data_IF_870072375684
#
_entry.id   IF_870072375684
#
_cell.length_a   1.000
_cell.length_b   1.000
_cell.length_c   1.000
_cell.angle_alpha   90.00
_cell.angle_beta   90.00
_cell.angle_gamma   90.00
#
_symmetry.space_group_name_H-M   'P 1'
#
loop_
_entity.id
_entity.type
_entity.pdbx_description
1 polymer ?
#
# COMPACT_ATOMS: atom_id res chain seq x y z
N UNK A 1 -62.43 30.99 -17.38
CA UNK A 1 -61.53 30.00 -17.33
C UNK A 1 -60.32 29.86 -17.87
N UNK A 2 -59.51 31.26 -18.02
CA UNK A 2 -58.48 31.79 -17.97
C UNK A 2 -57.51 31.07 -17.22
N UNK A 3 -57.95 31.20 -16.35
CA UNK A 3 -56.33 30.88 -14.47
C UNK A 3 -56.58 29.64 -14.70
N UNK A 4 -57.32 29.27 -15.17
CA UNK A 4 -57.49 27.78 -14.59
C UNK A 4 -56.15 27.41 -15.59
N UNK A 5 -56.37 27.75 -16.71
CA UNK A 5 -55.37 26.74 -17.86
C UNK A 5 -53.78 27.55 -17.55
N UNK A 6 -53.71 28.87 -17.35
CA UNK A 6 -52.43 29.36 -16.44
C UNK A 6 -51.93 28.89 -15.91
N UNK A 7 -52.53 27.97 -14.64
CA UNK A 7 -52.02 27.34 -13.74
C UNK A 7 -51.27 25.63 -13.89
N UNK A 8 -52.78 25.48 -14.61
CA UNK A 8 -51.86 24.08 -15.59
C UNK A 8 -50.64 23.78 -16.14
N UNK A 9 -50.44 25.08 -17.22
CA UNK A 9 -49.32 25.68 -17.84
C UNK A 9 -47.79 25.85 -16.83
N UNK A 10 -48.66 26.36 -15.96
CA UNK A 10 -47.69 27.06 -14.70
C UNK A 10 -46.56 25.31 -14.11
N UNK A 11 -47.24 24.23 -14.24
CA UNK A 11 -47.11 23.29 -13.64
C UNK A 11 -46.32 22.46 -14.12
N UNK A 12 -46.88 22.16 -15.70
CA UNK A 12 -46.10 21.49 -16.55
C UNK A 12 -45.13 22.03 -16.60
N UNK A 13 -44.41 23.30 -16.76
CA UNK A 13 -43.13 24.04 -17.05
C UNK A 13 -42.50 23.76 -15.40
N UNK A 14 -43.13 23.53 -14.38
CA UNK A 14 -42.19 23.16 -13.56
C UNK A 14 -41.90 21.94 -13.25
N UNK A 15 -42.30 20.73 -14.18
CA UNK A 15 -42.02 19.63 -13.64
C UNK A 15 -40.62 19.19 -15.22
N UNK A 16 -41.19 19.70 -16.07
CA UNK A 16 -40.18 19.81 -16.97
C UNK A 16 -38.99 20.53 -16.56
N UNK A 17 -38.73 21.62 -16.05
CA UNK A 17 -37.22 22.15 -15.56
C UNK A 17 -36.57 21.15 -14.82
N UNK A 18 -37.26 19.80 -14.14
CA UNK A 18 -36.71 19.28 -13.03
C UNK A 18 -36.40 18.00 -13.91
N UNK A 19 -36.94 17.29 -14.69
CA UNK A 19 -36.93 16.45 -15.58
C UNK A 19 -35.78 17.00 -16.94
N UNK A 20 -35.72 18.03 -17.13
CA UNK A 20 -34.79 18.82 -18.50
C UNK A 20 -33.44 19.70 -17.99
N UNK A 21 -32.92 19.36 -16.29
CA UNK A 21 -32.20 19.97 -15.94
C UNK A 21 -30.96 18.76 -16.45
N UNK A 22 -29.69 19.79 -17.19
CA UNK A 22 -28.58 19.24 -17.64
C UNK A 22 -27.43 18.85 -15.84
N UNK A 23 -27.91 17.50 -16.19
CA UNK A 23 -27.07 16.86 -15.08
C UNK A 23 -25.39 17.39 -15.35
N UNK A 24 -24.61 18.17 -14.81
CA UNK A 24 -23.41 18.82 -14.89
C UNK A 24 -22.68 17.52 -14.66
N UNK A 25 -21.86 16.79 -15.49
CA UNK A 25 -20.45 16.06 -15.77
C UNK A 25 -20.16 16.86 -14.41
N UNK A 26 -19.91 15.79 -13.50
CA UNK A 26 -19.17 16.29 -12.41
C UNK A 26 -18.19 15.26 -12.67
N UNK A 27 -17.13 15.91 -13.25
CA UNK A 27 -15.79 15.01 -13.29
C UNK A 27 -15.02 15.26 -11.99
N UNK A 28 -15.16 13.96 -11.65
CA UNK A 28 -14.20 14.02 -10.32
C UNK A 28 -13.25 14.24 -10.47
N UNK A 29 -12.54 14.64 -9.85
CA UNK A 29 -11.01 15.16 -9.64
C UNK A 29 -9.99 13.64 -9.18
N UNK A 30 -9.97 12.69 -10.35
CA UNK A 30 -9.36 11.73 -10.34
C UNK A 30 -7.72 11.64 -9.72
N UNK A 31 -7.26 13.24 -9.22
CA UNK A 31 -5.32 13.36 -9.01
C UNK A 31 -5.86 12.79 -8.04
N UNK A 32 -4.61 11.87 -7.60
CA UNK A 32 -3.68 11.21 -6.39
C UNK A 32 -3.96 12.15 -5.84
N UNK A 33 -4.50 11.33 -4.02
CA UNK A 33 -4.33 12.54 -3.12
C UNK A 33 -2.14 13.08 -2.60
N UNK A 34 -1.80 12.46 -2.90
CA UNK A 34 0.03 12.55 -2.58
C UNK A 34 0.02 13.70 -3.75
N UNK A 35 -0.12 13.69 -5.16
CA UNK A 35 0.09 14.65 -6.52
C UNK A 35 1.08 15.96 -6.40
N UNK A 36 0.64 16.77 -5.26
CA UNK A 36 1.16 18.15 -5.30
C UNK A 36 2.08 17.81 -3.37
N UNK A 37 2.35 16.68 -2.77
CA UNK A 37 2.41 16.47 -1.73
C UNK A 37 4.09 16.06 -1.40
N UNK A 38 4.93 16.53 -0.63
CA UNK A 38 6.69 16.41 -0.67
C UNK A 38 7.08 15.31 -0.86
N UNK A 39 6.26 14.71 -0.02
CA UNK A 39 6.52 12.90 -0.26
C UNK A 39 5.80 12.61 -1.47
N UNK A 40 5.72 12.53 -2.41
CA UNK A 40 5.12 12.04 -3.37
C UNK A 40 6.34 11.11 -4.02
N UNK A 41 7.74 11.56 -3.70
CA UNK A 41 8.40 10.34 -4.58
C UNK A 41 8.63 9.29 -3.68
N UNK A 42 8.92 9.37 -2.23
CA UNK A 42 9.23 8.35 -1.81
C UNK A 42 7.89 7.33 -1.87
N UNK A 43 6.14 7.85 -1.83
CA UNK A 43 5.32 7.38 -2.07
C UNK A 43 5.17 6.59 -2.68
N UNK A 44 5.63 6.79 -3.84
CA UNK A 44 5.47 6.43 -5.35
C UNK A 44 6.51 5.39 -5.17
N UNK A 45 7.89 5.71 -4.75
CA UNK A 45 8.63 4.62 -5.22
C UNK A 45 8.33 3.18 -4.06
N UNK A 46 7.95 3.59 -2.54
CA UNK A 46 7.38 2.45 -2.00
C UNK A 46 6.18 1.75 -2.27
N UNK A 47 5.24 2.25 -3.44
CA UNK A 47 4.31 1.94 -3.88
C UNK A 47 4.68 0.72 -5.36
N UNK A 48 5.42 1.51 -5.95
CA UNK A 48 6.18 0.64 -6.79
C UNK A 48 6.63 -0.92 -6.34
N UNK A 49 7.60 -0.51 -5.27
CA UNK A 49 8.20 -1.85 -4.67
C UNK A 49 7.27 -2.54 -3.59
N UNK A 50 5.86 -1.96 -3.57
CA UNK A 50 5.33 -3.22 -2.99
C UNK A 50 5.10 -3.17 -1.21
N UNK A 51 5.60 -1.94 -0.59
CA UNK A 51 5.91 -1.73 0.36
C UNK A 51 5.02 -1.19 1.34
N UNK A 52 4.18 -0.61 0.72
CA UNK A 52 2.90 0.56 1.17
C UNK A 52 2.08 0.10 0.48
N UNK A 53 0.89 0.34 0.58
CA UNK A 53 -0.84 0.29 -0.18
C UNK A 53 -1.68 1.41 0.23
N UNK A 54 -2.43 1.75 -0.58
CA UNK A 54 -3.70 2.92 -0.44
C UNK A 54 -4.67 2.08 0.48
N UNK A 55 -5.43 3.21 0.63
CA UNK A 55 -6.28 2.68 0.92
C UNK A 55 -7.84 1.86 0.23
N UNK A 56 -8.76 1.45 0.21
CA UNK A 56 -9.63 0.74 -0.22
C UNK A 56 -10.65 1.80 -1.16
N UNK A 57 -10.43 2.98 -0.65
CA UNK A 57 -11.04 4.19 -1.88
C UNK A 57 -9.98 4.32 -2.96
N UNK A 58 -9.66 3.92 -3.15
CA UNK A 58 -8.37 4.72 -3.99
C UNK A 58 -7.38 5.63 -3.44
N UNK A 59 -7.44 6.22 -2.10
CA UNK A 59 -6.26 7.43 -1.54
C UNK A 59 -5.29 7.07 -1.01
N UNK A 60 -4.58 7.39 -0.47
CA UNK A 60 -3.04 7.48 0.17
C UNK A 60 -3.49 8.07 1.84
N UNK A 61 -4.05 9.32 1.52
CA UNK A 61 -4.34 10.32 2.72
C UNK A 61 -2.69 10.41 3.32
N UNK A 62 -1.47 11.20 2.70
CA UNK A 62 -0.36 11.33 3.43
C UNK A 62 -0.22 12.66 4.44
N UNK A 63 -1.31 12.89 4.76
CA UNK A 63 -1.39 13.59 6.25
C UNK A 63 -2.66 13.39 7.18
N UNK A 64 -2.78 12.10 7.03
CA UNK A 64 -3.76 11.39 8.04
C UNK A 64 -2.68 10.71 8.89
N UNK A 65 -3.17 10.95 10.27
CA UNK A 65 -1.98 10.11 11.35
C UNK A 65 -2.51 8.74 11.12
N UNK A 66 -1.34 8.49 11.10
CA UNK A 66 -0.85 6.71 10.94
C UNK A 66 -1.30 5.82 12.27
N UNK A 67 -2.23 5.10 12.31
CA UNK A 67 -2.33 4.08 13.51
C UNK A 67 -1.60 3.21 13.77
N UNK A 68 -0.97 2.79 15.28
CA UNK A 68 0.07 1.65 15.36
C UNK A 68 -0.28 0.50 14.73
N UNK A 69 -1.62 0.41 14.84
CA UNK A 69 -1.74 -1.24 14.02
C UNK A 69 -1.10 -0.97 12.08
N UNK A 70 -1.61 0.64 11.72
CA UNK A 70 -0.98 0.44 10.15
C UNK A 70 0.60 0.51 9.86
N UNK A 71 0.96 1.21 11.01
CA UNK A 71 2.14 1.26 10.99
C UNK A 71 3.26 0.13 11.57
N UNK A 72 2.67 -0.82 12.48
CA UNK A 72 3.08 -2.19 12.93
C UNK A 72 2.94 -3.51 11.03
N UNK A 73 2.04 -2.99 10.24
CA UNK A 73 1.56 -3.51 9.10
C UNK A 73 2.67 -3.22 8.07
N UNK A 74 3.47 -2.23 7.89
CA UNK A 74 4.26 -1.39 7.08
C UNK A 74 5.25 -1.76 7.54
N UNK A 75 6.09 -2.04 8.79
CA UNK A 75 7.85 -2.35 9.48
C UNK A 75 7.66 -4.17 9.19
N UNK A 76 5.89 -4.99 9.19
CA UNK A 76 6.36 -6.30 8.62
C UNK A 76 6.77 -6.50 7.12
N UNK A 77 5.45 -5.78 6.22
CA UNK A 77 5.88 -5.77 4.73
C UNK A 77 7.42 -5.74 4.56
N UNK A 78 8.12 -3.81 4.83
CA UNK A 78 9.26 -4.21 4.44
C UNK A 78 10.53 -5.49 5.29
N UNK A 79 10.32 -6.10 6.13
CA UNK A 79 10.74 -6.50 7.32
C UNK A 79 10.68 -8.11 6.00
N UNK A 80 9.68 -8.24 5.61
CA UNK A 80 9.36 -9.93 4.70
C UNK A 80 10.12 -9.13 3.54
N UNK A 81 10.47 -8.26 3.05
CA UNK A 81 10.86 -7.78 1.94
C UNK A 81 12.43 -7.82 1.62
N UNK A 82 12.57 -7.61 2.67
CA UNK A 82 14.01 -7.63 3.31
C UNK A 82 14.48 -9.33 3.51
N UNK A 83 13.85 -9.86 4.18
CA UNK A 83 13.88 -11.41 4.43
C UNK A 83 14.00 -12.21 2.69
N UNK A 84 13.12 -12.29 2.07
CA UNK A 84 13.15 -12.32 0.73
C UNK A 84 14.26 -12.23 -0.23
N UNK A 85 15.16 -11.21 0.21
CA UNK A 85 16.26 -11.09 -0.79
C UNK A 85 17.33 -11.96 0.12
N UNK A 86 17.17 -11.98 1.37
CA UNK A 86 17.95 -13.46 2.09
C UNK A 86 16.96 -14.77 1.40
N UNK A 87 16.30 -15.09 0.91
CA UNK A 87 15.41 -15.97 0.57
C UNK A 87 16.35 -16.77 -0.42
N UNK A 88 17.86 -16.64 -0.56
CA UNK A 88 18.52 -18.18 -0.86
C UNK A 88 18.33 -19.14 0.41
N UNK A 89 17.41 -18.59 1.79
CA UNK A 89 17.00 -19.25 2.45
C UNK A 89 16.64 -21.04 1.83
N UNK A 90 15.83 -21.28 0.89
CA UNK A 90 15.63 -22.37 0.09
C UNK A 90 17.22 -23.47 -0.51
N UNK A 91 17.74 -22.17 -0.92
CA UNK A 91 19.36 -22.71 -1.27
C UNK A 91 20.21 -23.26 -0.32
N UNK A 92 20.28 -22.14 0.83
CA UNK A 92 20.87 -22.53 2.00
C UNK A 92 20.14 -23.79 3.01
N UNK A 93 19.03 -24.25 2.76
CA UNK A 93 18.25 -25.49 3.43
C UNK A 93 18.72 -26.24 2.49
N UNK A 94 19.02 -26.38 1.21
CA UNK A 94 19.17 -27.46 -0.11
C UNK A 94 20.87 -27.34 0.23
N UNK A 95 21.89 -26.86 0.57
CA UNK A 95 23.25 -26.68 0.85
C UNK A 95 23.48 -27.37 2.71
N UNK A 96 22.44 -26.91 3.08
CA UNK A 96 22.79 -27.69 4.64
C UNK A 96 22.08 -29.05 4.52
N UNK A 97 21.28 -29.35 3.95
CA UNK A 97 20.33 -30.78 4.16
C UNK A 97 21.30 -31.42 3.22
N UNK A 98 22.24 -31.06 2.02
CA UNK A 98 23.38 -32.14 1.55
C UNK A 98 24.68 -32.00 2.60
N UNK A 99 24.79 -31.11 3.06
CA UNK A 99 26.02 -31.21 4.48
C UNK A 99 25.61 -32.25 5.21
N UNK A 100 24.14 -31.95 5.52
CA UNK A 100 23.54 -32.64 6.60
C UNK A 100 23.53 -34.64 6.76
N UNK A 101 23.02 -34.35 4.96
CA UNK A 101 23.50 -35.88 4.50
C UNK A 101 24.67 -36.49 4.13
N UNK A 102 25.72 -35.63 4.06
CA UNK A 102 27.31 -35.90 3.44
C UNK A 102 28.14 -36.13 4.94
N UNK A 103 28.35 -35.29 5.59
CA UNK A 103 28.57 -34.91 7.06
C UNK A 103 28.16 -36.09 8.06
N UNK A 104 27.90 -36.88 8.18
CA UNK A 104 27.37 -37.81 9.41
C UNK A 104 28.66 -38.84 9.81
N UNK A 105 29.76 -38.14 9.86
CA UNK A 105 31.48 -38.51 10.77
C UNK A 105 32.01 -37.81 11.54
N UNK A 106 31.87 -36.74 11.64
CA UNK A 106 33.00 -35.77 12.62
C UNK A 106 32.05 -34.97 13.29
N UNK A 107 32.22 -34.82 14.30
CA UNK A 107 31.73 -34.07 15.66
C UNK A 107 32.03 -33.05 16.10
N UNK A 108 31.46 -31.86 16.27
CA UNK A 108 31.10 -30.53 15.98
C UNK A 108 32.83 -29.71 17.33
N UNK A 109 33.54 -29.29 16.72
CA UNK A 109 34.09 -27.93 17.39
C UNK A 109 33.41 -26.59 16.63
N UNK A 110 32.70 -25.72 17.71
CA UNK A 110 31.99 -24.53 16.81
C UNK A 110 32.68 -23.27 16.98
N UNK A 111 33.42 -23.19 15.65
CA UNK A 111 34.16 -21.66 16.42
C UNK A 111 33.18 -20.40 15.45
N UNK A 112 32.29 -19.64 16.58
CA UNK A 112 31.38 -19.10 16.29
C UNK A 112 32.45 -17.01 15.40
N UNK A 113 32.85 -17.50 14.68
CA UNK A 113 33.46 -16.28 13.99
C UNK A 113 32.47 -15.61 12.62
N UNK A 114 31.84 -16.63 12.03
CA UNK A 114 31.42 -16.13 10.62
C UNK A 114 29.74 -15.67 10.18
N UNK A 115 29.29 -15.10 11.43
CA UNK A 115 27.56 -14.92 11.28
C UNK A 115 27.50 -13.78 10.96
N UNK A 116 27.12 -13.36 9.46
CA UNK A 116 27.06 -12.15 8.79
C UNK A 116 26.38 -11.17 9.53
N UNK A 117 24.77 -11.77 10.39
CA UNK A 117 24.46 -10.70 11.25
C UNK A 117 25.12 -10.41 12.72
N UNK A 118 26.24 -10.66 12.92
CA UNK A 118 26.91 -10.07 14.23
C UNK A 118 27.40 -8.54 14.00
N UNK A 119 27.77 -7.91 12.73
CA UNK A 119 27.84 -6.52 12.67
C UNK A 119 26.76 -5.52 12.88
N UNK A 120 26.43 -5.63 13.76
CA UNK A 120 25.20 -4.07 14.04
C UNK A 120 25.01 -4.06 15.64
N UNK A 121 25.93 -3.94 16.08
CA UNK A 121 25.94 -4.17 17.69
C UNK A 121 27.62 -2.87 18.13
N UNK A 122 27.72 -1.82 17.22
CA UNK A 122 28.36 -0.94 17.67
C UNK A 122 28.19 0.44 17.07
N UNK A 123 26.90 0.85 17.66
CA UNK A 123 26.41 2.51 18.00
C UNK A 123 27.69 2.71 18.53
N UNK A 124 27.86 4.29 18.25
CA UNK A 124 28.57 5.50 18.92
C UNK A 124 27.87 6.30 19.97
#
# INVERSE_FOLDING_TARGET
MKVKLIKKSLLVCLTFIMIFSPHAAVFANSGLDYENHWAKLQITDWMDKGLIKGYPDGSFQPNRNISRAEFMALVNRAYEAYIKQCATIDELKREVKEYMTNHNQHRYQWDLKDDPCSIQRSSP
#
